data_IF_975545614307
#
_entry.id   IF_975545614307
#
_cell.length_a   1.000
_cell.length_b   1.000
_cell.length_c   1.000
_cell.angle_alpha   90.00
_cell.angle_beta   90.00
_cell.angle_gamma   90.00
#
_symmetry.space_group_name_H-M   'P 1'
#
loop_
_entity.id
_entity.type
_entity.pdbx_description
1 polymer ?
#
# COMPACT_ATOMS: atom_id res chain seq x y z
N UNK A 1 9.80 26.01 6.37
CA UNK A 1 10.20 25.74 5.23
C UNK A 1 9.00 24.44 4.77
N UNK A 2 8.38 24.15 4.99
CA UNK A 2 7.30 23.60 4.32
C UNK A 2 7.59 21.96 4.13
N UNK A 3 6.91 21.07 4.36
CA UNK A 3 7.28 19.82 3.94
C UNK A 3 7.22 19.58 2.43
N UNK A 4 8.95 19.00 2.27
CA UNK A 4 9.30 18.55 1.03
C UNK A 4 8.81 17.35 0.21
N UNK A 5 8.69 17.82 -0.43
CA UNK A 5 8.51 16.39 -1.48
C UNK A 5 9.83 15.79 -1.53
N UNK A 6 9.95 14.81 -1.29
CA UNK A 6 10.89 14.04 -1.24
C UNK A 6 11.07 12.78 -2.35
N UNK A 7 11.28 12.60 -3.51
CA UNK A 7 11.28 11.72 -4.54
C UNK A 7 9.55 11.65 -4.56
N UNK A 8 9.23 12.55 -4.57
CA UNK A 8 7.30 12.39 -4.18
C UNK A 8 7.17 11.85 -2.69
N UNK A 9 7.62 11.98 -2.06
CA UNK A 9 7.32 11.70 -0.75
C UNK A 9 6.68 13.05 0.02
N UNK A 10 6.22 12.84 0.80
CA UNK A 10 5.80 14.16 1.71
C UNK A 10 6.32 14.01 3.33
N UNK A 11 6.76 14.37 4.00
CA UNK A 11 7.60 13.32 4.78
C UNK A 11 6.87 14.15 6.00
N UNK A 12 5.50 14.44 6.07
CA UNK A 12 4.64 14.45 7.53
C UNK A 12 4.53 13.77 8.41
N UNK A 13 4.77 12.37 8.34
CA UNK A 13 4.86 11.35 8.87
C UNK A 13 5.91 10.08 8.99
N UNK A 14 6.60 10.63 10.14
CA UNK A 14 8.24 10.13 9.97
C UNK A 14 8.27 8.50 10.42
N UNK A 15 7.28 8.17 11.30
CA UNK A 15 6.75 6.80 11.30
C UNK A 15 6.20 5.67 10.32
N UNK A 16 5.30 6.50 9.52
CA UNK A 16 5.22 5.92 8.09
C UNK A 16 6.23 5.53 7.11
N UNK A 17 7.38 6.49 7.18
CA UNK A 17 8.25 6.71 5.98
C UNK A 17 9.09 5.63 6.63
N UNK A 18 9.09 5.08 7.95
CA UNK A 18 10.49 4.22 8.65
C UNK A 18 9.59 3.17 8.99
N UNK A 19 8.52 2.90 8.95
CA UNK A 19 8.14 1.50 8.96
C UNK A 19 8.44 0.35 8.96
N UNK A 20 8.50 -0.88 9.30
CA UNK A 20 9.47 -2.23 9.04
C UNK A 20 8.50 -2.70 8.12
N UNK A 21 6.90 -1.92 7.38
CA UNK A 21 6.19 -3.37 6.73
C UNK A 21 6.40 -2.03 5.23
N UNK A 22 6.15 -2.46 3.84
CA UNK A 22 5.73 -1.60 2.61
C UNK A 22 4.13 -0.88 2.91
N UNK A 23 4.35 0.14 2.84
CA UNK A 23 2.94 0.88 2.74
C UNK A 23 3.08 1.73 1.13
N UNK A 24 2.08 1.45 0.74
CA UNK A 24 1.78 2.29 -1.09
C UNK A 24 0.48 2.55 -0.95
N UNK A 25 0.85 3.84 -1.47
CA UNK A 25 -0.66 4.65 -1.77
C UNK A 25 -1.26 5.38 -2.99
N UNK A 26 -2.38 4.87 -3.22
CA UNK A 26 -2.67 5.59 -4.63
C UNK A 26 -3.86 6.38 -4.52
N UNK A 27 -3.97 7.14 -5.52
CA UNK A 27 -5.43 7.93 -5.56
C UNK A 27 -6.14 7.52 -6.08
N UNK A 28 -7.55 7.53 -6.19
CA UNK A 28 -8.95 7.36 -6.62
C UNK A 28 -8.52 6.64 -8.69
N UNK A 29 -7.60 7.18 -8.83
CA UNK A 29 -7.45 7.01 -10.58
C UNK A 29 -6.64 5.83 -10.44
N UNK A 30 -5.75 5.78 -9.58
CA UNK A 30 -4.76 4.23 -9.11
C UNK A 30 -3.32 4.76 -9.30
N UNK A 31 -3.38 6.07 -9.47
CA UNK A 31 -2.02 6.88 -9.55
C UNK A 31 -1.18 6.63 -8.19
N UNK A 32 0.06 5.66 -8.29
CA UNK A 32 0.69 5.72 -7.02
C UNK A 32 1.11 7.51 -6.28
N UNK A 33 1.04 7.55 -5.12
CA UNK A 33 1.33 8.83 -4.22
C UNK A 33 2.48 9.14 -3.59
N UNK A 34 2.42 7.69 -2.74
CA UNK A 34 2.94 7.75 -1.64
C UNK A 34 3.81 6.10 -1.81
N UNK A 35 5.06 6.19 -1.41
CA UNK A 35 5.53 5.18 -1.06
C UNK A 35 6.90 4.85 0.19
N UNK A 36 6.78 4.68 1.31
CA UNK A 36 7.30 4.78 2.54
C UNK A 36 8.71 3.64 1.77
N UNK A 37 9.79 3.43 2.86
CA UNK A 37 11.20 3.60 2.40
C UNK A 37 11.17 1.60 2.41
N UNK A 38 10.08 1.04 2.84
CA UNK A 38 10.04 -0.48 2.43
C UNK A 38 9.80 -0.64 1.49
N UNK A 39 8.67 0.02 1.23
CA UNK A 39 7.74 -0.27 -0.23
C UNK A 39 8.67 0.09 -1.44
N UNK A 40 9.52 1.34 -1.06
CA UNK A 40 10.46 1.31 -2.40
C UNK A 40 11.67 0.35 -2.72
N UNK A 41 12.11 -0.30 -1.47
CA UNK A 41 13.09 -1.18 -1.52
C UNK A 41 12.57 -2.64 -2.24
N UNK A 42 11.11 -2.82 -1.94
CA UNK A 42 10.55 -3.84 -2.06
C UNK A 42 9.92 -3.85 -3.81
N UNK A 43 9.72 -2.39 -4.10
CA UNK A 43 8.77 -2.47 -5.18
C UNK A 43 10.11 -1.83 -6.46
N UNK A 44 10.73 -0.76 -6.05
CA UNK A 44 11.31 -0.09 -6.99
C UNK A 44 13.15 -1.08 -7.52
N UNK A 45 12.77 -1.67 -8.07
CA UNK A 45 13.79 -2.60 -8.36
C UNK A 45 14.93 -1.89 -8.86
N UNK A 46 14.60 -1.25 -9.91
CA UNK A 46 15.62 -0.39 -10.94
C UNK A 46 16.02 0.96 -10.27
N UNK A 47 16.35 1.28 -9.15
CA UNK A 47 15.77 2.45 -8.16
C UNK A 47 15.09 3.56 -8.79
N UNK A 48 14.35 3.01 -9.67
CA UNK A 48 13.42 3.95 -9.94
C UNK A 48 12.30 4.12 -9.38
N UNK A 49 12.06 5.55 -9.08
CA UNK A 49 10.20 5.30 -8.16
C UNK A 49 9.05 4.82 -9.18
N UNK A 50 8.42 4.40 -8.03
CA UNK A 50 6.89 4.32 -9.18
C UNK A 50 6.00 5.27 -8.49
N UNK A 51 6.49 5.83 -7.67
CA UNK A 51 5.56 7.73 -7.72
C UNK A 51 5.13 7.93 -9.45
N UNK A 52 3.87 8.83 -8.97
CA UNK A 52 3.66 8.91 -10.07
C UNK A 52 2.79 8.02 -11.53
N UNK A 53 3.18 6.50 -11.09
CA UNK A 53 2.94 5.48 -12.30
C UNK A 53 1.52 4.92 -11.86
N UNK A 54 0.37 4.56 -12.59
CA UNK A 54 -0.44 4.00 -12.67
C UNK A 54 -0.59 2.46 -12.02
N UNK A 55 -0.90 2.36 -10.78
CA UNK A 55 -0.73 0.94 -10.51
C UNK A 55 -1.88 -0.25 -11.42
N UNK A 56 -2.52 0.53 -12.18
CA UNK A 56 -3.18 -0.66 -13.09
C UNK A 56 -2.80 -0.92 -14.15
N UNK A 57 -1.25 -0.24 -14.49
CA UNK A 57 -0.47 -0.76 -15.72
C UNK A 57 0.79 -2.05 -15.25
N UNK A 58 -0.02 -2.12 -13.58
CA UNK A 58 1.32 -3.25 -13.40
C UNK A 58 0.84 -4.53 -12.74
N UNK A 59 -0.40 -4.58 -12.99
CA UNK A 59 -1.48 -5.89 -12.40
C UNK A 59 -2.07 -6.13 -13.28
N UNK A 60 -2.27 -7.68 -13.55
CA UNK A 60 -3.19 -8.53 -14.30
C UNK A 60 -4.96 -8.21 -13.93
N UNK A 61 -5.73 -8.46 -14.87
CA UNK A 61 -6.82 -7.77 -14.98
C UNK A 61 -8.04 -7.92 -13.78
N UNK A 62 -7.58 -9.26 -13.07
CA UNK A 62 -8.70 -9.60 -12.14
C UNK A 62 -7.86 -8.85 -10.69
N UNK A 63 -6.56 -8.55 -10.98
CA UNK A 63 -6.48 -7.57 -9.85
C UNK A 63 -6.93 -6.34 -9.92
N UNK A 64 -7.31 -5.75 -11.37
CA UNK A 64 -7.77 -4.69 -11.45
C UNK A 64 -8.92 -4.11 -11.51
N UNK A 65 -9.80 -5.59 -11.24
CA UNK A 65 -11.39 -5.29 -11.02
C UNK A 65 -11.18 -5.16 -9.79
N UNK A 66 -10.53 -5.99 -8.60
CA UNK A 66 -10.88 -6.05 -7.30
C UNK A 66 -10.29 -4.55 -6.69
N UNK A 67 -9.64 -4.27 -7.33
CA UNK A 67 -8.87 -2.61 -7.20
C UNK A 67 -10.00 -1.66 -7.51
N UNK A 68 -10.53 -1.71 -8.35
CA UNK A 68 -11.68 -0.79 -8.97
C UNK A 68 -12.48 -1.36 -8.36
N UNK A 69 -13.34 -2.50 -7.67
CA UNK A 69 -14.64 -2.00 -6.69
C UNK A 69 -14.34 -1.90 -4.77
N UNK A 70 -12.82 -1.73 -5.08
CA UNK A 70 -12.35 -1.11 -3.39
C UNK A 70 -12.42 0.34 -3.81
N UNK A 71 -12.20 0.45 -4.92
CA UNK A 71 -12.21 2.47 -4.92
C UNK A 71 -13.98 2.60 -5.15
N UNK A 72 -14.64 1.71 -5.65
CA UNK A 72 -16.26 2.31 -5.57
C UNK A 72 -17.01 1.79 -4.30
N UNK A 73 -16.67 0.93 -3.92
CA UNK A 73 -17.42 -0.02 -2.96
C UNK A 73 -17.25 0.45 -1.18
N UNK A 74 -15.64 0.57 -1.14
CA UNK A 74 -15.34 1.24 0.27
C UNK A 74 -14.57 -0.17 0.79
N UNK A 75 -14.82 -1.25 0.05
CA UNK A 75 -14.74 -2.53 0.81
C UNK A 75 -13.51 -2.79 1.23
N UNK A 76 -12.41 -3.41 1.93
CA UNK A 76 -11.31 -3.95 1.97
C UNK A 76 -10.67 -5.07 1.29
N UNK A 77 -9.25 -5.74 1.19
CA UNK A 77 -9.44 -6.99 0.74
C UNK A 77 -7.91 -7.14 1.70
N UNK A 78 -8.02 -8.93 1.71
CA UNK A 78 -6.59 -9.02 2.52
C UNK A 78 -6.07 -10.90 2.12
N UNK A 79 -5.25 -11.15 1.93
CA UNK A 79 -4.98 -12.29 1.43
C UNK A 79 -3.00 -12.73 1.71
N UNK A 80 -2.70 -13.41 2.34
CA UNK A 80 -1.35 -13.67 1.91
C UNK A 80 -0.80 -14.26 0.79
N UNK A 81 0.71 -14.23 0.68
CA UNK A 81 1.12 -14.99 -0.39
C UNK A 81 2.63 -15.20 0.37
N UNK A 82 3.45 -16.14 -0.42
CA UNK A 82 4.45 -17.01 -0.03
C UNK A 82 5.74 -16.54 -0.83
N UNK A 83 6.71 -16.00 -0.77
CA UNK A 83 7.90 -16.18 -1.86
C UNK A 83 9.32 -16.59 -0.79
N UNK A 84 9.88 -17.45 -1.08
CA UNK A 84 11.23 -17.32 -0.96
C UNK A 84 11.07 -17.91 0.43
N UNK A 85 9.97 -18.79 0.82
CA UNK A 85 9.98 -19.10 2.24
C UNK A 85 9.13 -17.83 3.31
N UNK A 86 8.97 -17.38 2.83
CA UNK A 86 8.78 -16.30 3.91
C UNK A 86 7.45 -15.82 3.38
N UNK A 87 6.33 -15.75 4.58
CA UNK A 87 5.04 -15.51 4.24
C UNK A 87 4.50 -13.94 4.30
N UNK A 88 3.76 -13.33 3.45
CA UNK A 88 3.61 -12.04 3.90
C UNK A 88 2.00 -12.01 3.86
N UNK A 89 1.20 -10.99 4.85
CA UNK A 89 -0.02 -10.54 4.42
C UNK A 89 -0.11 -9.64 3.66
N UNK A 90 -0.87 -8.92 2.78
CA UNK A 90 -1.57 -7.84 2.37
C UNK A 90 -3.00 -7.51 2.27
N UNK A 91 -3.31 -6.43 2.79
CA UNK A 91 -3.85 -5.58 2.97
C UNK A 91 -4.45 -4.43 2.50
N UNK A 92 -5.37 -4.28 1.72
CA UNK A 92 -5.62 -3.03 0.88
C UNK A 92 -6.87 -2.76 1.13
N UNK A 93 -7.09 -1.34 1.78
CA UNK A 93 -8.36 -0.47 2.11
C UNK A 93 -8.43 0.67 1.68
N UNK A 94 -9.56 1.00 1.08
CA UNK A 94 -9.91 2.75 0.68
C UNK A 94 -9.14 4.05 2.06
N UNK A 95 -8.72 4.67 1.43
CA UNK A 95 -8.81 5.41 2.32
C UNK A 95 -9.53 6.93 1.68
N UNK A 96 -9.80 8.09 2.66
CA UNK A 96 -11.15 8.71 2.50
C UNK A 96 -10.67 10.45 2.77
N UNK A 97 -10.99 10.97 2.55
CA UNK A 97 -10.71 12.68 2.27
C UNK A 97 -11.55 13.10 3.51
N UNK A 98 -11.32 14.68 3.96
CA UNK A 98 -11.82 14.87 5.09
C UNK A 98 -13.60 15.18 5.07
N UNK A 99 -14.16 14.46 3.79
CA UNK A 99 -15.46 14.71 3.28
C UNK A 99 -15.95 13.57 3.63
N UNK A 100 -15.37 12.63 4.04
CA UNK A 100 -15.65 11.10 3.58
C UNK A 100 -15.94 10.09 2.47
N UNK A 101 -15.42 11.16 1.39
CA UNK A 101 -15.64 10.32 -0.05
C UNK A 101 -14.23 9.47 0.12
N UNK A 102 -14.47 8.44 -1.06
CA UNK A 102 -13.27 7.56 -0.98
C UNK A 102 -12.07 8.34 -2.28
N UNK A 103 -11.16 8.81 -1.35
CA UNK A 103 -9.68 9.62 -2.06
C UNK A 103 -8.54 8.36 -2.84
N UNK A 104 -8.56 7.44 -2.53
CA UNK A 104 -7.49 6.47 -2.99
C UNK A 104 -7.26 5.16 -2.46
N UNK A 105 -6.21 3.77 -2.28
CA UNK A 105 -6.84 2.92 -1.93
C UNK A 105 -5.13 3.17 -0.79
N UNK A 106 -4.85 2.36 0.12
CA UNK A 106 -3.82 2.02 0.92
C UNK A 106 -3.44 0.49 0.58
N UNK A 107 -1.99 0.04 0.24
CA UNK A 107 -2.02 -1.01 0.28
C UNK A 107 -0.44 -1.29 1.53
N UNK A 108 -1.09 -2.63 2.44
CA UNK A 108 0.45 -2.79 3.60
C UNK A 108 0.50 -3.95 3.21
N UNK A 109 2.11 -3.90 2.95
CA UNK A 109 2.90 -5.84 2.59
C UNK A 109 3.56 -6.01 4.16
N UNK A 110 3.12 -6.88 5.32
CA UNK A 110 3.82 -7.18 5.91
C UNK A 110 4.38 -8.61 6.20
N UNK A 111 5.41 -9.07 6.71
CA UNK A 111 5.69 -10.04 6.64
C UNK A 111 5.48 -10.95 7.86
N UNK A 112 4.79 -11.89 7.83
CA UNK A 112 4.04 -12.49 9.25
C UNK A 112 4.73 -14.04 9.72
N UNK A 113 5.00 -13.98 10.81
CA UNK A 113 5.97 -14.82 11.48
C UNK A 113 4.96 -16.44 11.17
N UNK A 114 5.85 -17.58 10.79
CA UNK A 114 5.51 -18.50 10.54
C UNK A 114 4.63 -19.42 12.09
N UNK A 115 4.52 -18.68 13.28
CA UNK A 115 3.07 -19.26 14.03
C UNK A 115 3.11 -18.05 14.48
N UNK A 116 2.09 -17.22 14.13
CA UNK A 116 1.52 -16.35 14.66
C UNK A 116 0.66 -16.56 16.21
N UNK A 117 0.74 -16.36 17.19
CA UNK A 117 -0.25 -16.35 18.63
C UNK A 117 -1.31 -15.64 18.25
N UNK A 118 -1.92 -16.54 18.66
CA UNK A 118 -3.76 -15.89 18.68
C UNK A 118 -4.22 -15.78 20.41
N UNK A 119 -4.66 -14.90 20.45
CA UNK A 119 -5.70 -14.34 21.59
C UNK A 119 -7.40 -14.12 21.64
N UNK A 120 -7.69 -14.85 22.34
CA UNK A 120 -9.10 -14.44 22.08
C UNK A 120 -9.41 -13.84 23.52
N UNK A 121 -9.87 -12.78 23.03
CA UNK A 121 -10.28 -11.63 24.22
C UNK A 121 -11.90 -11.54 24.58
N UNK A 122 -12.94 -11.91 24.18
CA UNK A 122 -14.21 -12.23 24.25
C UNK A 122 -14.43 -12.29 25.57
#
# INVERSE_FOLDING_TARGET
MENEMVNGLECGFPWAEAMNCAVTVCDKEGVIVYMNRKSRETFCKDGRSLIGTNLFGCHPEHARVKIRRMLSTGESNSYTIQKHGVRKMIYQTPWRDTTGAIAGMVEISMVIPAEMPHYNRD
#
